data_IF_865964010336
#
_entry.id   IF_865964010336
#
_cell.length_a   1.000
_cell.length_b   1.000
_cell.length_c   1.000
_cell.angle_alpha   90.00
_cell.angle_beta   90.00
_cell.angle_gamma   90.00
#
_symmetry.space_group_name_H-M   'P 1'
#
loop_
_entity.id
_entity.type
_entity.pdbx_description
1 polymer ?
#
# COMPACT_ATOMS: atom_id res chain seq x y z
N UNK A 1 2.10 13.13 14.65
CA UNK A 1 2.03 11.29 15.11
C UNK A 1 0.88 10.58 14.73
N UNK A 2 0.84 9.81 14.22
CA UNK A 2 -0.47 9.16 14.54
C UNK A 2 -1.55 8.58 15.04
N UNK A 3 -2.81 9.14 15.43
CA UNK A 3 -2.99 9.33 16.77
C UNK A 3 -3.65 8.27 17.30
N UNK A 4 -3.11 7.64 18.68
CA UNK A 4 -3.82 6.84 19.64
C UNK A 4 -5.57 6.24 20.03
N UNK A 5 -6.10 5.59 19.91
CA UNK A 5 -7.72 5.48 19.59
C UNK A 5 -8.31 4.91 20.71
N UNK A 6 -7.42 4.28 21.92
CA UNK A 6 -7.83 3.59 22.93
C UNK A 6 -7.40 4.16 24.67
N UNK A 7 -8.21 5.31 24.89
CA UNK A 7 -7.73 4.92 26.26
C UNK A 7 -8.53 3.96 27.49
N UNK A 8 -7.42 3.89 28.25
CA UNK A 8 -8.68 2.10 28.88
C UNK A 8 -9.58 2.55 29.58
N UNK A 9 -9.89 3.87 29.87
CA UNK A 9 -11.09 4.62 30.91
C UNK A 9 -12.16 3.98 30.54
N UNK A 10 -12.96 3.67 29.17
CA UNK A 10 -14.05 3.32 28.52
C UNK A 10 -14.04 1.73 28.88
N UNK A 11 -13.37 1.13 29.47
CA UNK A 11 -13.31 -0.17 29.70
C UNK A 11 -13.75 -0.70 31.07
N UNK A 12 -13.49 -0.09 31.89
CA UNK A 12 -14.22 -0.27 33.41
C UNK A 12 -13.33 -1.56 34.07
N UNK A 13 -11.85 -1.64 33.09
CA UNK A 13 -10.78 -2.66 34.04
C UNK A 13 -9.66 -2.02 34.28
N UNK A 14 -9.47 -1.36 35.72
CA UNK A 14 -8.55 -0.85 36.49
C UNK A 14 -7.30 -2.18 36.47
N UNK A 15 -6.26 -2.10 35.53
CA UNK A 15 -5.15 -2.40 35.06
C UNK A 15 -4.65 -2.88 33.79
N UNK A 16 -4.90 -1.64 32.74
CA UNK A 16 -4.11 -1.95 32.05
C UNK A 16 -2.84 -1.51 32.00
N UNK A 17 -2.08 -2.46 32.12
CA UNK A 17 -0.39 -2.73 32.07
C UNK A 17 -0.16 -1.06 31.19
N UNK A 18 1.04 -0.40 31.33
CA UNK A 18 1.64 0.45 30.54
C UNK A 18 2.19 -0.40 28.86
N UNK A 19 1.29 -0.14 27.97
CA UNK A 19 1.76 -0.63 26.97
C UNK A 19 3.09 -0.18 26.44
N UNK A 20 4.20 -0.50 26.31
CA UNK A 20 5.09 -0.22 25.04
C UNK A 20 4.46 0.99 23.97
N UNK A 21 4.72 2.14 24.62
CA UNK A 21 4.81 2.93 22.66
C UNK A 21 5.06 2.22 21.46
N UNK A 22 6.29 1.86 21.93
CA UNK A 22 6.70 1.21 20.50
C UNK A 22 6.16 -0.82 20.12
N UNK A 23 5.54 -0.97 21.07
CA UNK A 23 4.31 -2.09 20.74
C UNK A 23 3.22 -1.71 20.39
N UNK A 24 2.04 -0.65 20.29
CA UNK A 24 1.28 -0.35 20.21
C UNK A 24 0.74 -0.39 18.97
N UNK A 25 -0.67 -0.93 18.35
CA UNK A 25 -0.46 -1.59 17.28
C UNK A 25 -0.99 0.07 16.00
N UNK A 26 -0.37 0.31 14.91
CA UNK A 26 -0.14 1.67 14.48
C UNK A 26 -1.22 1.33 13.28
N UNK A 27 -1.83 2.79 12.82
CA UNK A 27 -2.75 1.98 11.91
C UNK A 27 -2.63 4.02 10.68
N UNK A 28 -3.17 3.61 9.22
CA UNK A 28 -2.77 5.19 8.51
C UNK A 28 -4.07 5.81 9.38
N UNK A 29 -5.43 5.09 9.73
CA UNK A 29 -6.44 5.72 9.96
C UNK A 29 -7.16 4.20 10.72
N UNK A 30 -8.09 4.92 11.63
CA UNK A 30 -9.21 3.67 12.12
C UNK A 30 -10.23 3.65 11.22
N UNK A 31 -10.54 2.94 10.88
CA UNK A 31 -12.07 2.57 10.25
C UNK A 31 -13.28 2.42 11.53
N UNK A 32 -14.45 3.09 10.77
CA UNK A 32 -15.86 2.99 11.77
C UNK A 32 -16.54 1.79 11.38
N UNK A 33 -17.25 1.30 12.61
CA UNK A 33 -17.64 0.46 12.25
C UNK A 33 -18.36 -0.06 11.12
N UNK A 34 -18.92 0.92 10.49
CA UNK A 34 -19.75 0.77 9.23
C UNK A 34 -18.60 0.88 7.99
N UNK A 35 -17.62 0.91 8.17
CA UNK A 35 -16.37 0.95 7.27
C UNK A 35 -16.78 1.91 6.27
N UNK A 36 -17.32 3.05 6.54
CA UNK A 36 -17.89 4.52 5.29
C UNK A 36 -16.69 5.42 5.60
N UNK A 37 -16.21 5.73 6.87
CA UNK A 37 -14.83 6.71 7.06
C UNK A 37 -13.40 6.22 7.79
N UNK A 38 -12.98 6.75 6.84
CA UNK A 38 -11.32 6.80 7.57
C UNK A 38 -10.75 7.83 8.99
N UNK A 39 -11.33 7.53 9.84
CA UNK A 39 -10.96 8.33 11.49
C UNK A 39 -9.42 8.72 11.37
N UNK A 40 -9.09 10.04 11.52
CA UNK A 40 -7.55 10.13 11.82
C UNK A 40 -6.84 10.15 10.64
N UNK A 41 -7.42 9.91 8.99
CA UNK A 41 -6.27 10.18 7.98
C UNK A 41 -5.62 11.81 7.60
N UNK A 42 -6.46 12.17 8.02
CA UNK A 42 -5.89 13.69 8.19
C UNK A 42 -4.63 14.44 8.78
N UNK A 43 -3.98 13.04 10.06
CA UNK A 43 -2.96 13.37 10.76
C UNK A 43 -1.95 12.61 10.14
N UNK A 44 -2.05 11.20 9.34
CA UNK A 44 -1.45 10.75 8.04
C UNK A 44 -0.77 11.13 7.17
N UNK A 45 -2.31 12.17 6.48
CA UNK A 45 -1.18 12.92 5.93
C UNK A 45 -0.41 14.23 5.74
N UNK A 46 -0.72 14.63 7.47
CA UNK A 46 -0.23 15.61 7.85
C UNK A 46 1.39 15.43 8.04
N UNK A 47 1.50 14.08 8.73
CA UNK A 47 2.71 13.25 8.77
C UNK A 47 3.55 12.96 7.58
N UNK A 48 2.82 12.63 6.65
CA UNK A 48 3.65 12.46 5.51
C UNK A 48 3.98 13.63 4.82
N UNK A 49 3.29 14.22 5.00
CA UNK A 49 3.79 16.61 4.49
C UNK A 49 4.97 16.36 4.89
N UNK A 50 5.28 16.51 5.97
CA UNK A 50 5.83 16.59 6.94
C UNK A 50 7.81 15.76 6.67
N UNK A 51 7.32 14.70 6.01
CA UNK A 51 8.12 13.53 5.62
C UNK A 51 9.00 14.49 4.28
N UNK A 52 7.63 14.28 3.48
CA UNK A 52 7.99 15.06 1.61
C UNK A 52 8.50 16.27 1.95
N UNK A 53 8.17 17.01 2.45
CA UNK A 53 9.19 18.50 2.98
C UNK A 53 10.77 17.84 3.01
N UNK A 54 11.23 17.04 3.82
CA UNK A 54 12.88 16.97 3.96
C UNK A 54 13.56 16.51 2.97
N UNK A 55 12.85 15.06 2.37
CA UNK A 55 13.54 14.78 1.59
C UNK A 55 13.23 14.68 0.03
N UNK A 56 13.51 14.10 -0.94
CA UNK A 56 12.92 13.89 -2.50
C UNK A 56 12.59 12.16 -2.67
N UNK A 57 11.67 11.92 -3.14
CA UNK A 57 11.15 10.62 -3.09
C UNK A 57 10.76 10.32 -4.45
N UNK A 58 11.36 9.30 -5.39
CA UNK A 58 10.98 9.53 -6.84
C UNK A 58 9.40 8.40 -6.81
N UNK A 59 9.38 7.77 -5.60
CA UNK A 59 8.47 6.55 -5.89
C UNK A 59 7.65 6.37 -4.32
N UNK A 60 6.37 5.67 -4.23
CA UNK A 60 5.70 5.47 -2.72
C UNK A 60 5.67 3.70 -3.07
N UNK A 61 5.62 3.02 -1.81
CA UNK A 61 5.43 1.53 -1.69
C UNK A 61 4.77 1.34 -0.38
N UNK A 62 3.25 1.05 -0.80
CA UNK A 62 2.36 0.39 0.33
C UNK A 62 1.61 -1.21 -0.14
N UNK A 63 1.51 -1.05 1.43
CA UNK A 63 0.76 -2.67 1.44
C UNK A 63 -0.74 -2.24 2.30
N UNK A 64 -1.90 -2.92 1.88
CA UNK A 64 -3.02 -2.73 2.15
C UNK A 64 -3.68 -0.82 3.03
N UNK A 65 -3.39 -1.15 4.01
CA UNK A 65 -4.10 0.73 4.05
C UNK A 65 -3.17 1.21 3.82
N UNK A 66 -1.60 0.98 3.92
CA UNK A 66 -0.64 1.92 3.39
C UNK A 66 -0.62 2.27 1.53
N UNK A 67 -1.15 1.18 1.31
CA UNK A 67 -1.45 1.23 -0.36
C UNK A 67 -2.12 2.21 -0.66
N UNK A 68 -3.29 2.16 0.13
CA UNK A 68 -4.12 3.29 -0.08
C UNK A 68 -3.54 4.45 -0.22
N UNK A 69 -3.05 5.06 1.10
CA UNK A 69 -1.96 6.08 1.50
C UNK A 69 -1.31 6.19 0.51
N UNK A 70 -0.57 4.95 0.04
CA UNK A 70 0.17 5.78 -1.14
C UNK A 70 -0.09 5.98 -2.41
N UNK A 71 -1.62 5.67 -2.98
CA UNK A 71 -2.08 6.18 -3.75
C UNK A 71 -2.88 7.20 -3.69
N UNK A 72 -3.14 7.79 -2.36
CA UNK A 72 -3.65 9.09 -2.24
C UNK A 72 -2.44 10.43 -2.00
N UNK A 73 -1.54 9.77 -1.45
CA UNK A 73 -0.34 11.02 -1.83
C UNK A 73 0.03 10.82 -3.22
N UNK A 74 0.26 10.06 -3.96
CA UNK A 74 0.46 10.48 -5.04
C UNK A 74 -0.77 11.10 -5.99
N UNK A 75 -1.73 11.02 -5.82
CA UNK A 75 -2.69 11.78 -6.12
C UNK A 75 -3.33 13.30 -5.13
N UNK A 76 -2.64 13.26 -4.36
CA UNK A 76 -2.35 14.44 -3.41
C UNK A 76 -1.61 15.70 -4.34
N UNK A 77 -0.11 14.87 -5.17
CA UNK A 77 1.41 15.63 -5.44
C UNK A 77 0.60 15.91 -6.53
N UNK A 78 -0.48 15.29 -7.30
CA UNK A 78 -0.71 15.65 -8.87
C UNK A 78 -1.48 16.88 -8.67
N UNK A 79 -2.42 17.32 -7.71
CA UNK A 79 -3.51 18.39 -7.57
C UNK A 79 -3.30 19.00 -5.81
N UNK A 80 -2.21 19.53 -5.26
CA UNK A 80 -1.79 19.36 -4.02
C UNK A 80 -2.88 20.79 -3.71
N UNK A 81 -3.46 21.56 -4.77
CA UNK A 81 -4.59 22.70 -4.25
C UNK A 81 -5.67 22.44 -3.83
N UNK A 82 -6.41 20.52 -4.20
CA UNK A 82 -7.14 19.95 -3.85
C UNK A 82 -7.59 20.41 -2.18
N UNK A 83 -6.39 20.24 -1.68
CA UNK A 83 -6.33 20.27 0.04
C UNK A 83 -5.37 20.98 0.45
N UNK A 84 -5.80 22.24 0.90
CA UNK A 84 -4.96 23.68 1.45
C UNK A 84 -4.29 22.98 2.40
N UNK A 85 -5.23 22.27 3.42
CA UNK A 85 -3.92 21.70 4.43
C UNK A 85 -2.96 20.30 4.34
N UNK A 86 -2.59 20.33 2.89
CA UNK A 86 -1.69 19.53 2.71
C UNK A 86 0.25 20.79 2.11
N UNK A 87 -0.50 21.59 1.78
CA UNK A 87 0.28 22.32 1.20
C UNK A 87 0.88 23.33 2.14
N UNK A 88 2.49 23.57 1.96
CA UNK A 88 3.79 24.32 2.72
C UNK A 88 3.60 25.80 2.16
N UNK A 89 2.98 26.55 2.96
CA UNK A 89 3.84 28.02 2.56
C UNK A 89 2.91 28.30 0.96
N UNK A 90 1.55 27.97 0.50
CA UNK A 90 1.18 27.58 -0.50
C UNK A 90 1.10 26.41 -1.23
N UNK A 91 2.43 25.92 -1.00
CA UNK A 91 3.42 25.37 -2.11
C UNK A 91 2.65 23.38 -1.91
N UNK A 92 3.07 23.22 -2.93
CA UNK A 92 3.42 21.57 -2.46
C UNK A 92 4.59 20.90 -1.76
N UNK A 93 4.40 20.06 -1.34
CA UNK A 93 5.67 19.59 -0.14
C UNK A 93 6.25 18.84 -0.98
N UNK A 94 6.15 18.30 -2.29
CA UNK A 94 6.93 17.79 -2.88
C UNK A 94 6.87 17.83 -4.55
N UNK A 95 7.34 17.63 -5.62
CA UNK A 95 6.78 17.52 -7.29
C UNK A 95 6.12 15.97 -6.65
N UNK A 96 5.17 15.85 -8.12
CA UNK A 96 4.27 14.42 -8.60
C UNK A 96 5.65 13.35 -8.43
N UNK A 97 5.29 12.37 -8.02
CA UNK A 97 5.64 10.86 -7.90
C UNK A 97 6.22 10.25 -9.63
N UNK A 98 7.43 9.47 -9.74
CA UNK A 98 7.43 8.88 -10.80
C UNK A 98 6.84 7.39 -10.88
N UNK A 99 6.53 6.95 -9.91
CA UNK A 99 5.72 6.03 -9.73
C UNK A 99 4.66 5.58 -8.20
N UNK A 100 3.76 4.59 -7.97
CA UNK A 100 3.31 4.18 -7.06
C UNK A 100 3.46 2.78 -6.81
N UNK A 101 3.89 2.07 -5.87
CA UNK A 101 3.46 0.30 -5.69
C UNK A 101 2.28 0.22 -4.74
N UNK A 102 1.05 -0.38 -5.30
CA UNK A 102 0.10 -0.51 -4.38
C UNK A 102 -0.13 -1.56 -3.68
N UNK A 103 0.45 -2.53 -2.73
CA UNK A 103 0.26 -4.02 -2.55
C UNK A 103 -1.34 -4.26 -2.18
N UNK A 104 -2.23 -4.62 -2.27
CA UNK A 104 -3.62 -5.16 -1.21
C UNK A 104 -4.72 -3.87 -0.96
N UNK A 105 -4.20 -2.50 -2.20
CA UNK A 105 -4.60 -1.43 -1.61
C UNK A 105 -6.04 -1.23 -2.18
N UNK A 106 -6.86 -0.39 -2.02
CA UNK A 106 -8.41 -0.03 -2.43
C UNK A 106 -8.44 1.28 -2.12
N UNK A 107 -9.84 1.87 -2.23
CA UNK A 107 -9.73 3.42 -2.29
C UNK A 107 -10.64 3.69 -0.89
N UNK A 108 -9.75 4.41 -0.58
CA UNK A 108 -10.04 5.10 1.44
C UNK A 108 -11.48 5.72 1.11
N UNK A 109 -12.62 5.39 2.12
CA UNK A 109 -13.67 5.67 2.12
C UNK A 109 -14.05 7.13 3.17
N UNK A 110 -14.81 7.97 2.86
CA UNK A 110 -14.89 8.91 3.73
C UNK A 110 -14.80 10.07 2.86
N UNK A 111 -15.11 11.33 3.50
CA UNK A 111 -14.59 12.88 2.67
C UNK A 111 -13.02 13.34 2.20
N UNK A 112 -12.36 12.51 2.65
CA UNK A 112 -10.87 13.21 2.41
C UNK A 112 -10.73 11.91 1.05
N UNK A 113 -10.77 10.37 1.08
CA UNK A 113 -10.77 9.63 0.21
C UNK A 113 -11.91 10.28 -1.14
N UNK A 114 -13.17 10.46 -1.25
CA UNK A 114 -13.81 10.82 -1.81
C UNK A 114 -13.46 11.83 -2.87
N UNK A 115 -12.83 12.86 -2.02
CA UNK A 115 -12.65 14.38 -2.72
C UNK A 115 -11.72 14.20 -3.36
N UNK A 116 -10.23 13.13 -2.95
CA UNK A 116 -9.07 13.14 -3.45
C UNK A 116 -9.18 12.46 -4.74
N UNK A 117 -10.04 11.01 -5.16
CA UNK A 117 -10.61 10.23 -5.81
C UNK A 117 -11.54 10.67 -6.40
N UNK A 118 -12.00 11.76 -6.67
CA UNK A 118 -12.80 12.38 -7.35
C UNK A 118 -12.73 12.88 -8.80
N UNK A 119 -11.46 12.73 -9.38
CA UNK A 119 -10.58 12.79 -10.53
C UNK A 119 -9.82 11.84 -10.11
N UNK A 120 -9.65 10.86 -11.29
CA UNK A 120 -8.44 9.67 -11.31
C UNK A 120 -7.38 10.83 -11.28
N UNK A 121 -6.52 9.66 -10.90
CA UNK A 121 -4.74 9.81 -10.59
C UNK A 121 -3.74 9.51 -11.85
N UNK A 122 -3.18 10.36 -12.45
CA UNK A 122 -1.86 10.05 -13.87
C UNK A 122 -0.91 9.20 -13.19
N UNK A 123 -0.23 9.30 -12.41
CA UNK A 123 0.91 8.10 -11.71
C UNK A 123 0.91 6.94 -12.08
N UNK A 124 2.10 6.69 -12.38
CA UNK A 124 1.81 5.34 -13.28
C UNK A 124 1.89 4.48 -11.80
N UNK A 125 1.08 3.41 -11.43
CA UNK A 125 0.92 2.62 -10.49
C UNK A 125 0.62 1.11 -10.53
N UNK A 126 1.34 0.55 -10.34
CA UNK A 126 1.76 -1.02 -9.85
C UNK A 126 0.89 -1.64 -8.70
N UNK A 127 -0.53 -2.15 -9.17
CA UNK A 127 -1.12 -2.81 -8.13
C UNK A 127 -0.89 -4.14 -8.21
N UNK A 128 -0.45 -4.94 -6.90
CA UNK A 128 -0.43 -6.28 -6.39
C UNK A 128 -1.59 -6.93 -6.14
N UNK A 129 -2.20 -7.83 -6.11
CA UNK A 129 -3.43 -8.27 -5.91
C UNK A 129 -3.24 -9.83 -5.32
N UNK A 130 -3.94 -10.26 -4.41
CA UNK A 130 -4.10 -11.78 -4.13
C UNK A 130 -5.08 -12.21 -4.05
N UNK A 131 -5.14 -13.11 -5.14
CA UNK A 131 -5.85 -14.12 -5.59
C UNK A 131 -6.92 -15.03 -4.57
N UNK A 132 -6.36 -15.09 -3.49
CA UNK A 132 -6.73 -15.16 -2.20
C UNK A 132 -7.40 -14.77 -1.15
N UNK A 133 -7.14 -12.99 -1.56
CA UNK A 133 -6.68 -12.23 -0.13
C UNK A 133 -8.50 -12.14 0.00
N UNK A 134 -8.67 -12.51 1.18
CA UNK A 134 -10.54 -12.51 1.64
C UNK A 134 -10.46 -11.09 2.73
N UNK A 135 -9.41 -10.22 3.11
CA UNK A 135 -9.46 -8.70 3.75
C UNK A 135 -8.90 -7.83 2.64
N UNK A 136 -9.15 -7.78 1.73
CA UNK A 136 -9.04 -7.00 0.84
C UNK A 136 -9.28 -7.58 -0.55
N UNK A 137 -10.58 -7.90 -0.70
CA UNK A 137 -11.37 -9.12 -1.84
C UNK A 137 -11.19 -7.96 -3.14
N UNK A 138 -10.93 -8.37 -4.58
CA UNK A 138 -10.67 -7.95 -5.21
C UNK A 138 -12.14 -6.99 -5.93
N UNK A 139 -13.27 -6.65 -5.32
CA UNK A 139 -13.67 -5.73 -5.87
C UNK A 139 -13.77 -4.49 -5.02
N UNK A 140 -12.77 -4.56 -3.71
CA UNK A 140 -12.72 -3.66 -2.80
C UNK A 140 -11.62 -2.74 -3.50
N UNK A 141 -10.34 -3.73 -3.84
CA UNK A 141 -9.22 -3.06 -5.01
C UNK A 141 -9.87 -2.40 -5.91
N UNK A 142 -10.78 -3.07 -6.70
CA UNK A 142 -11.21 -2.56 -7.98
C UNK A 142 -11.34 -1.07 -7.75
N UNK A 143 -11.72 -0.61 -6.59
CA UNK A 143 -12.33 0.59 -6.42
C UNK A 143 -11.22 1.73 -6.69
N UNK A 144 -9.68 1.34 -6.37
CA UNK A 144 -8.66 1.75 -6.72
C UNK A 144 -8.13 1.64 -8.08
N UNK A 145 -8.56 0.61 -8.58
CA UNK A 145 -7.82 0.24 -9.46
C UNK A 145 -8.76 1.65 -10.82
N UNK A 146 -9.97 1.98 -10.54
CA UNK A 146 -10.92 2.05 -11.85
C UNK A 146 -9.99 4.24 -11.40
N UNK A 147 -9.05 4.68 -10.47
CA UNK A 147 -8.98 5.73 -10.16
C UNK A 147 -8.02 5.94 -10.90
N UNK A 148 -6.79 4.85 -10.59
CA UNK A 148 -5.40 4.68 -11.27
C UNK A 148 -5.60 4.48 -12.84
N UNK A 149 -5.09 5.52 -13.70
CA UNK A 149 -5.24 5.67 -15.18
C UNK A 149 -3.94 5.12 -15.61
N UNK A 150 -2.77 5.25 -15.15
CA UNK A 150 -1.89 4.73 -15.94
C UNK A 150 -1.22 3.63 -14.88
N UNK A 151 -1.99 2.28 -15.11
CA UNK A 151 -2.63 1.39 -14.10
C UNK A 151 -1.51 0.26 -14.55
N UNK A 152 -0.53 -0.61 -13.95
CA UNK A 152 -0.03 -2.01 -13.96
C UNK A 152 -0.88 -2.84 -13.08
N UNK A 153 -1.18 -4.24 -13.51
CA UNK A 153 -1.55 -4.99 -12.55
C UNK A 153 -1.30 -6.93 -12.60
N UNK A 154 -0.48 -6.96 -11.26
CA UNK A 154 -0.26 -8.05 -11.21
C UNK A 154 -0.96 -8.49 -10.14
N UNK A 155 -0.67 -10.30 -10.70
CA UNK A 155 -1.55 -11.33 -9.62
C UNK A 155 -0.37 -12.28 -9.17
N UNK A 156 -0.63 -12.46 -7.53
CA UNK A 156 -0.44 -13.61 -6.90
C UNK A 156 -1.29 -14.81 -6.32
N UNK A 157 -0.60 -15.88 -6.08
CA UNK A 157 -1.93 -17.18 -6.14
C UNK A 157 -1.93 -16.87 -4.08
N UNK A 158 -1.90 -15.66 -3.61
CA UNK A 158 -1.86 -15.93 -1.83
C UNK A 158 -2.81 -14.70 -1.59
N UNK A 159 -3.01 -14.71 -0.30
CA UNK A 159 -3.70 -14.08 0.57
C UNK A 159 -3.12 -12.82 0.43
N UNK A 160 -3.37 -11.71 1.96
CA UNK A 160 -3.47 -10.57 2.41
C UNK A 160 -1.70 -10.59 2.84
N UNK A 161 -0.97 -10.75 1.79
CA UNK A 161 0.02 -10.56 2.00
C UNK A 161 1.27 -9.28 0.85
N UNK A 162 2.40 -9.29 1.29
CA UNK A 162 3.37 -9.07 0.05
C UNK A 162 4.50 -10.19 -0.93
N UNK A 163 3.93 -10.08 -1.84
CA UNK A 163 4.51 -11.62 -2.29
C UNK A 163 5.99 -11.64 -2.33
N UNK A 164 6.88 -12.34 -1.99
CA UNK A 164 8.34 -12.37 -1.54
C UNK A 164 9.17 -13.73 -1.78
N UNK A 165 8.31 -14.39 -3.05
CA UNK A 165 9.24 -15.21 -3.72
C UNK A 165 10.12 -14.56 -4.88
N UNK A 166 11.05 -15.39 -5.45
CA UNK A 166 12.48 -15.10 -5.82
C UNK A 166 11.98 -14.42 -7.22
N UNK A 167 11.05 -14.92 -8.00
CA UNK A 167 10.71 -14.10 -9.27
C UNK A 167 9.54 -12.94 -8.72
N UNK A 168 8.94 -12.39 -7.72
CA UNK A 168 8.53 -11.35 -6.94
C UNK A 168 9.58 -10.34 -6.88
N UNK A 169 10.64 -10.91 -6.41
CA UNK A 169 12.01 -9.93 -5.20
C UNK A 169 12.21 -9.02 -6.72
N UNK A 170 12.45 -10.36 -8.02
CA UNK A 170 12.90 -9.70 -9.07
C UNK A 170 12.84 -9.29 -9.75
N UNK A 171 11.33 -9.14 -9.80
CA UNK A 171 10.32 -7.99 -10.74
C UNK A 171 10.22 -6.59 -9.96
N UNK A 172 9.82 -6.84 -8.63
CA UNK A 172 9.99 -5.89 -8.00
C UNK A 172 11.27 -4.73 -8.20
N UNK A 173 12.22 -5.42 -8.29
CA UNK A 173 13.76 -4.49 -8.48
C UNK A 173 13.85 -3.82 -9.94
N UNK A 174 13.26 -4.65 -10.81
CA UNK A 174 13.39 -4.41 -12.14
C UNK A 174 12.22 -3.28 -12.27
N UNK A 175 11.10 -3.58 -11.58
CA UNK A 175 10.14 -2.14 -12.08
C UNK A 175 10.46 -0.97 -11.52
N UNK A 176 10.63 -1.11 -10.19
CA UNK A 176 11.55 0.10 -9.19
C UNK A 176 12.55 1.09 -9.99
N UNK A 177 13.30 -0.07 -10.69
CA UNK A 177 13.99 0.69 -11.86
C UNK A 177 13.94 1.64 -12.86
N UNK A 178 12.80 1.08 -13.32
CA UNK A 178 12.11 1.25 -14.52
C UNK A 178 10.59 1.24 -14.42
N UNK A 179 10.17 2.02 -13.75
CA UNK A 179 8.76 1.64 -13.20
C UNK A 179 7.77 2.10 -14.57
N UNK A 180 7.98 2.57 -15.55
CA UNK A 180 7.51 2.52 -17.37
C UNK A 180 7.98 1.68 -18.32
N UNK A 181 9.39 0.54 -17.62
CA UNK A 181 9.25 -0.66 -18.81
C UNK A 181 8.56 -1.37 -18.83
N UNK A 182 8.93 -2.18 -20.06
CA UNK A 182 8.61 -3.33 -20.07
C UNK A 182 9.29 -4.63 -19.40
N UNK A 183 8.78 -4.66 -18.13
CA UNK A 183 9.29 -5.72 -16.91
C UNK A 183 8.76 -6.59 -17.00
N UNK A 184 9.10 -7.61 -17.57
CA UNK A 184 8.10 -9.11 -17.76
C UNK A 184 7.31 -9.36 -15.81
N UNK A 185 6.08 -10.24 -16.44
CA UNK A 185 5.10 -10.10 -14.85
C UNK A 185 5.91 -11.32 -14.32
N UNK A 186 5.89 -11.70 -12.97
CA UNK A 186 6.51 -12.28 -12.26
C UNK A 186 6.02 -14.18 -12.42
N UNK A 187 5.01 -14.29 -13.25
CA UNK A 187 4.04 -15.53 -13.48
C UNK A 187 4.76 -15.68 -14.59
N UNK A 188 5.09 -14.88 -15.46
CA UNK A 188 5.47 -15.27 -17.03
C UNK A 188 6.76 -15.94 -17.27
N UNK A 189 7.70 -16.68 -15.63
CA UNK A 189 8.58 -16.96 -15.76
C UNK A 189 8.03 -18.77 -15.76
N UNK A 190 7.79 -19.58 -16.44
CA UNK A 190 7.39 -20.36 -16.39
C UNK A 190 8.11 -21.83 -17.78
N UNK A 191 8.84 -21.33 -18.56
CA UNK A 191 9.14 -22.32 -19.08
C UNK A 191 9.78 -23.21 -17.70
N UNK A 192 9.16 -24.69 -17.99
CA UNK A 192 9.42 -25.69 -17.45
C UNK A 192 10.99 -26.46 -16.50
N UNK A 193 10.88 -25.41 -15.23
CA UNK A 193 12.37 -25.78 -14.52
C UNK A 193 11.06 -27.71 -13.66
N UNK A 194 11.74 -28.73 -13.88
CA UNK A 194 11.29 -29.72 -12.97
C UNK A 194 10.93 -29.59 -11.44
N UNK A 195 10.36 -29.77 -10.52
CA UNK A 195 11.20 -30.10 -9.44
C UNK A 195 12.07 -30.24 -8.70
N UNK A 196 13.06 -30.01 -8.43
CA UNK A 196 14.59 -30.47 -7.94
C UNK A 196 13.79 -32.17 -6.66
N UNK A 197 13.74 -32.73 -7.64
CA UNK A 197 13.25 -34.14 -6.33
C UNK A 197 15.13 -34.06 -5.08
N UNK A 198 14.37 -34.50 -4.28
CA UNK A 198 15.60 -34.65 -3.37
C UNK A 198 15.75 -36.31 -3.35
N UNK A 199 16.73 -36.88 -4.39
CA UNK A 199 17.01 -38.31 -4.40
C UNK A 199 17.60 -38.61 -3.05
N UNK A 200 16.69 -39.58 -2.76
CA UNK A 200 17.32 -40.70 -1.45
C UNK A 200 17.97 -41.50 -2.14
N UNK A 201 19.33 -41.67 -1.83
CA UNK A 201 20.24 -42.57 -2.28
C UNK A 201 19.77 -43.94 -2.01
N UNK A 202 19.59 -44.85 -3.00
CA UNK A 202 19.17 -46.22 -2.47
C UNK A 202 20.93 -47.15 -2.50
N UNK A 203 21.09 -47.76 -1.43
CA UNK A 203 22.28 -48.09 -0.89
C UNK A 203 22.00 -49.76 -1.74
N UNK A 204 22.85 -50.10 -2.61
CA UNK A 204 23.13 -51.43 -2.88
C UNK A 204 24.37 -52.10 -1.84
N UNK A 205 24.12 -52.86 -1.70
CA UNK A 205 25.28 -53.91 -1.09
C UNK A 205 25.34 -55.12 -1.62
N UNK A 206 25.83 -55.51 -2.27
CA UNK A 206 26.69 -56.76 -2.89
C UNK A 206 25.83 -58.39 -2.34
#
# INVERSE_FOLDING_TARGET
MASSFNTPEELGASEAAEVDPALQPRGWWKADPERKQTIGIEASIALLRDVLQKDRYEGVFGFSQGASMAALLAALLERPHSRPEFLVNGEAPHPPLKFCVAVAGFRPKGTVGDAVFDTPFVTPTLHVLGRTDVIVVEERSKTLLDVSENKRVEWHDGGHFVPSKANWRTFFREYLRDPTGNVPSPGSASGSQPASGTATPVTIVK
#
